data_IF_800251200519
#
_entry.id   IF_800251200519
#
_cell.length_a   1.000
_cell.length_b   1.000
_cell.length_c   1.000
_cell.angle_alpha   90.00
_cell.angle_beta   90.00
_cell.angle_gamma   90.00
#
_symmetry.space_group_name_H-M   'P 1'
#
loop_
_entity.id
_entity.type
_entity.pdbx_description
1 polymer ?
#
# COMPACT_ATOMS: atom_id res chain seq x y z
N UNK A 1 -2.48 -15.76 -35.00
CA UNK A 1 -3.91 -15.54 -34.89
C UNK A 1 -4.57 -15.51 -33.82
N UNK A 2 -5.18 -14.28 -34.49
CA UNK A 2 -5.70 -13.24 -33.51
C UNK A 2 -5.12 -11.91 -32.17
N UNK A 3 -5.65 -10.81 -32.14
CA UNK A 3 -5.15 -9.32 -31.93
C UNK A 3 -4.96 -9.26 -30.67
N UNK A 4 -4.30 -7.80 -30.75
CA UNK A 4 -4.04 -6.72 -30.02
C UNK A 4 -5.06 -6.00 -29.36
N UNK A 5 -5.06 -5.46 -27.91
CA UNK A 5 -5.89 -4.02 -28.01
C UNK A 5 -4.84 -2.89 -27.12
N UNK A 6 -5.01 -1.63 -27.70
CA UNK A 6 -3.78 -0.18 -27.67
C UNK A 6 -4.49 0.15 -26.46
N UNK A 7 -3.53 1.13 -25.83
CA UNK A 7 -3.96 2.17 -24.42
C UNK A 7 -2.76 3.35 -24.92
N UNK A 8 -3.16 3.60 -25.77
CA UNK A 8 -2.37 4.92 -26.12
C UNK A 8 -1.52 6.13 -25.17
N UNK A 9 0.22 5.99 -24.83
CA UNK A 9 -0.25 7.74 -25.02
C UNK A 9 1.39 7.25 -25.61
N UNK A 10 1.57 8.35 -26.85
CA UNK A 10 2.55 8.48 -27.72
C UNK A 10 4.01 8.92 -26.87
N UNK A 11 5.08 8.38 -26.93
CA UNK A 11 6.21 9.07 -27.15
C UNK A 11 7.37 8.00 -27.29
N UNK A 12 7.58 6.92 -28.19
CA UNK A 12 8.87 6.27 -28.40
C UNK A 12 9.98 6.99 -28.21
N UNK A 13 10.89 7.23 -27.08
CA UNK A 13 12.12 8.03 -27.21
C UNK A 13 13.36 7.02 -27.37
N UNK A 14 13.54 6.33 -28.72
CA UNK A 14 15.32 5.49 -28.50
C UNK A 14 16.14 7.13 -27.95
N UNK A 15 16.93 6.34 -27.50
CA UNK A 15 18.46 6.60 -27.49
C UNK A 15 19.80 5.71 -27.21
N UNK A 16 20.29 5.74 -27.65
CA UNK A 16 21.42 5.02 -27.84
C UNK A 16 22.66 5.24 -27.09
N UNK A 17 23.43 4.21 -25.90
CA UNK A 17 24.68 4.06 -25.48
C UNK A 17 25.40 5.48 -24.66
N UNK A 18 25.62 4.80 -23.99
CA UNK A 18 27.12 4.75 -22.97
C UNK A 18 27.40 4.14 -21.36
N UNK A 19 28.20 3.80 -21.94
CA UNK A 19 28.84 3.24 -20.38
C UNK A 19 29.54 3.79 -19.50
N UNK A 20 29.11 3.66 -18.13
CA UNK A 20 30.14 4.07 -17.09
C UNK A 20 29.33 2.66 -16.20
N UNK A 21 30.84 1.65 -15.90
CA UNK A 21 30.60 1.00 -14.58
C UNK A 21 30.92 1.36 -13.10
N UNK A 22 29.97 1.63 -12.38
CA UNK A 22 30.40 2.11 -10.93
C UNK A 22 30.08 0.53 -10.14
N UNK A 23 31.27 0.07 -9.85
CA UNK A 23 30.98 -1.46 -9.09
C UNK A 23 30.85 -0.66 -7.75
N UNK A 24 29.68 -0.92 -7.12
CA UNK A 24 29.77 -1.11 -5.03
C UNK A 24 28.57 -1.51 -5.19
N UNK A 25 28.82 -2.56 -3.91
CA UNK A 25 27.98 -3.86 -3.71
C UNK A 25 26.68 -3.91 -3.57
N UNK A 26 26.03 -4.05 -3.88
CA UNK A 26 24.58 -4.30 -3.83
C UNK A 26 23.98 -5.81 -4.72
N UNK A 27 23.16 -6.44 -3.72
CA UNK A 27 22.85 -7.78 -4.08
C UNK A 27 22.21 -7.93 -5.15
N UNK A 28 22.50 -8.16 -6.58
CA UNK A 28 22.24 -8.65 -7.97
C UNK A 28 20.68 -9.19 -7.64
N UNK A 29 19.79 -9.02 -7.58
CA UNK A 29 18.80 -9.73 -8.02
C UNK A 29 18.47 -10.19 -9.47
N UNK A 30 18.56 -11.03 -9.89
CA UNK A 30 18.36 -11.80 -11.07
C UNK A 30 16.84 -11.42 -12.05
N UNK A 31 17.59 -9.93 -12.86
CA UNK A 31 16.24 -10.16 -13.45
C UNK A 31 15.92 -11.22 -14.57
N UNK A 32 15.72 -12.27 -14.12
CA UNK A 32 14.68 -13.34 -14.50
C UNK A 32 13.44 -13.22 -14.70
N UNK A 33 12.93 -11.81 -16.19
CA UNK A 33 11.43 -12.45 -16.75
C UNK A 33 10.12 -13.00 -15.80
N UNK A 34 9.72 -12.67 -14.69
CA UNK A 34 8.75 -12.91 -13.85
C UNK A 34 7.43 -11.65 -14.17
N UNK A 35 7.99 -10.77 -14.98
CA UNK A 35 6.52 -9.79 -15.32
C UNK A 35 5.77 -10.35 -15.98
N UNK A 36 5.11 -10.93 -14.94
CA UNK A 36 3.39 -11.28 -15.57
C UNK A 36 2.49 -9.91 -15.06
N UNK A 37 2.71 -8.78 -16.21
CA UNK A 37 2.07 -7.37 -15.58
C UNK A 37 1.25 -7.23 -15.27
N UNK A 38 0.72 -6.67 -14.23
CA UNK A 38 -0.58 -6.57 -13.58
C UNK A 38 -1.15 -4.79 -14.88
N UNK A 39 -1.33 -5.15 -16.17
CA UNK A 39 -1.86 -4.72 -17.45
C UNK A 39 -2.76 -3.76 -17.28
N UNK A 40 -2.94 -3.87 -15.96
CA UNK A 40 -4.36 -2.90 -15.58
C UNK A 40 -3.91 -2.20 -14.80
N UNK A 41 -4.21 -0.63 -15.00
CA UNK A 41 -3.81 0.66 -14.32
C UNK A 41 -4.32 0.62 -13.40
N UNK A 42 -3.72 1.12 -11.87
CA UNK A 42 -4.51 0.88 -10.36
C UNK A 42 -4.28 2.39 -10.34
N UNK A 43 -5.29 3.16 -9.68
CA UNK A 43 -5.89 4.42 -8.54
C UNK A 43 -5.31 3.71 -7.79
N UNK A 44 -4.23 3.99 -6.68
CA UNK A 44 -4.10 3.68 -5.35
C UNK A 44 -4.64 5.06 -4.19
N UNK A 45 -5.10 4.43 -3.73
CA UNK A 45 -5.16 5.41 -2.81
C UNK A 45 -4.79 4.96 -1.10
N UNK A 46 -3.80 5.82 -0.79
CA UNK A 46 -2.92 5.63 0.07
C UNK A 46 -2.86 6.42 1.57
N UNK A 47 -3.44 5.71 2.52
CA UNK A 47 -4.03 6.66 3.75
C UNK A 47 -3.29 6.28 4.65
N UNK A 48 -2.11 7.53 5.15
CA UNK A 48 -1.21 7.34 6.50
C UNK A 48 -2.64 7.54 7.69
N UNK A 49 -2.03 6.98 8.92
CA UNK A 49 -2.71 7.34 10.09
C UNK A 49 -2.42 8.35 11.20
N UNK A 50 -2.81 8.69 11.71
CA UNK A 50 -2.78 9.96 12.73
C UNK A 50 -2.56 10.04 14.20
N UNK A 51 -1.91 10.78 15.34
CA UNK A 51 -1.57 10.66 16.85
C UNK A 51 -2.58 10.90 17.64
N UNK A 52 -2.51 11.07 18.91
CA UNK A 52 -3.12 11.79 19.83
C UNK A 52 -2.54 12.07 20.79
N UNK A 53 -2.13 13.30 21.35
CA UNK A 53 -0.92 14.05 22.43
C UNK A 53 -1.65 13.96 23.48
N UNK A 54 -1.00 13.17 24.48
CA UNK A 54 -1.03 13.08 25.65
C UNK A 54 -0.81 14.13 26.65
N UNK A 55 -1.79 15.60 26.57
CA UNK A 55 -2.16 16.09 28.30
C UNK A 55 -3.05 15.54 29.36
N UNK A 56 -3.41 14.16 29.76
CA UNK A 56 -4.12 13.81 30.69
C UNK A 56 -4.60 12.92 30.55
N UNK A 57 -4.11 11.56 31.22
CA UNK A 57 -4.81 10.53 31.53
C UNK A 57 -5.98 9.79 30.75
N UNK A 58 -5.83 9.87 29.76
CA UNK A 58 -7.12 8.84 28.94
C UNK A 58 -6.00 8.39 27.79
N UNK A 59 -5.60 6.94 27.50
CA UNK A 59 -4.60 6.69 27.22
C UNK A 59 -5.58 6.19 25.98
N UNK A 60 -6.07 6.76 24.86
CA UNK A 60 -6.79 6.24 23.72
C UNK A 60 -5.86 6.66 22.87
N UNK A 61 -5.24 5.12 22.19
CA UNK A 61 -5.32 4.79 20.54
C UNK A 61 -4.21 5.68 19.59
N UNK A 62 -3.79 6.27 19.98
CA UNK A 62 -2.59 7.34 19.13
C UNK A 62 -1.75 6.68 18.89
N UNK A 63 -0.71 6.56 17.58
CA UNK A 63 0.59 6.38 17.57
C UNK A 63 1.46 7.81 17.37
N UNK A 64 2.92 6.97 18.07
CA UNK A 64 3.96 8.49 18.23
C UNK A 64 4.21 8.95 17.21
N UNK A 65 4.93 10.10 17.58
CA UNK A 65 5.68 10.85 16.02
C UNK A 65 7.16 10.05 15.30
N UNK A 66 7.11 9.19 16.26
CA UNK A 66 8.25 8.36 15.69
C UNK A 66 7.65 7.20 14.96
N UNK A 67 6.65 6.90 15.38
CA UNK A 67 5.91 5.79 14.77
C UNK A 67 5.11 5.81 13.46
N UNK A 68 4.63 7.27 13.67
CA UNK A 68 4.34 7.76 12.20
C UNK A 68 5.36 7.75 11.25
N UNK A 69 6.61 8.25 11.68
CA UNK A 69 7.78 8.46 10.92
C UNK A 69 7.82 7.00 10.37
N UNK A 70 8.02 5.90 10.60
CA UNK A 70 8.14 4.59 10.81
C UNK A 70 7.53 4.09 9.63
N UNK A 71 6.22 4.32 9.61
CA UNK A 71 5.27 4.25 8.70
C UNK A 71 5.52 5.07 7.43
N UNK A 72 5.65 6.38 7.89
CA UNK A 72 6.19 6.53 6.49
C UNK A 72 7.14 6.27 5.51
N UNK A 73 8.63 5.99 6.03
CA UNK A 73 9.22 5.36 6.03
C UNK A 73 9.11 3.80 5.25
N UNK A 74 8.41 3.16 5.78
CA UNK A 74 8.09 2.10 5.64
C UNK A 74 7.57 2.04 4.48
N UNK A 75 6.05 2.99 3.85
CA UNK A 75 5.40 3.16 2.68
C UNK A 75 6.49 4.06 1.74
N UNK A 76 7.36 4.73 1.83
CA UNK A 76 8.10 4.95 1.08
C UNK A 76 8.95 3.33 0.16
N UNK A 77 9.02 2.77 1.30
CA UNK A 77 10.22 1.30 1.12
C UNK A 77 9.35 1.28 -0.55
N UNK A 78 7.80 0.55 0.12
CA UNK A 78 6.99 -0.02 -0.66
C UNK A 78 6.97 0.50 -2.08
N UNK A 79 6.68 1.68 -2.17
CA UNK A 79 6.70 2.19 -3.35
C UNK A 79 7.73 1.90 -4.33
N UNK A 80 8.67 2.28 -3.86
CA UNK A 80 10.44 1.70 -3.75
C UNK A 80 10.56 1.05 -4.92
N UNK A 81 10.07 -0.28 -4.53
CA UNK A 81 10.59 -1.78 -4.47
C UNK A 81 10.02 -2.05 -5.91
N UNK A 82 8.22 -1.93 -6.37
CA UNK A 82 8.00 -2.35 -7.55
C UNK A 82 7.49 -1.42 -8.36
N UNK A 83 6.90 -0.18 -8.49
CA UNK A 83 6.32 0.19 -9.59
C UNK A 83 6.79 1.73 -10.25
N UNK A 84 6.59 1.32 -11.35
CA UNK A 84 7.24 2.34 -12.27
C UNK A 84 5.76 2.83 -12.85
N UNK A 85 6.39 4.80 -12.15
CA UNK A 85 5.38 6.38 -12.65
C UNK A 85 3.91 6.19 -13.72
N UNK A 86 4.31 5.02 -14.34
CA UNK A 86 3.92 5.27 -15.93
C UNK A 86 2.46 4.45 -15.98
N UNK A 87 2.60 3.08 -14.86
CA UNK A 87 1.28 2.37 -14.26
C UNK A 87 0.33 2.42 -13.46
N UNK A 88 0.61 3.27 -12.31
CA UNK A 88 -0.18 3.77 -11.48
C UNK A 88 -0.08 5.09 -11.30
N UNK A 89 -1.07 5.35 -10.44
CA UNK A 89 -1.64 6.82 -9.97
C UNK A 89 -1.58 6.74 -8.45
N UNK A 90 -1.24 7.55 -8.06
CA UNK A 90 -1.29 7.53 -6.32
C UNK A 90 -1.82 8.44 -5.83
N UNK A 91 -2.79 8.39 -5.22
CA UNK A 91 -3.29 9.95 -4.05
C UNK A 91 -2.93 9.38 -2.45
N UNK A 92 -2.78 9.95 -1.53
CA UNK A 92 -2.64 10.76 -0.21
C UNK A 92 -3.62 11.26 0.44
N UNK A 93 -4.41 10.79 1.51
CA UNK A 93 -5.33 11.20 2.62
C UNK A 93 -4.70 10.66 3.97
N UNK A 94 -4.92 11.75 4.72
CA UNK A 94 -4.66 11.71 6.26
C UNK A 94 -6.18 11.69 6.77
N UNK A 95 -6.02 10.85 7.93
CA UNK A 95 -7.38 11.11 8.82
C UNK A 95 -6.78 11.41 10.50
N UNK A 96 -7.41 11.72 11.19
CA UNK A 96 -7.31 12.15 12.73
C UNK A 96 -8.45 12.08 13.30
N UNK A 97 -8.67 12.86 14.12
CA UNK A 97 -9.91 13.25 14.48
C UNK A 97 -11.33 13.16 13.58
N UNK A 98 -12.51 13.00 14.25
CA UNK A 98 -13.80 12.50 13.53
C UNK A 98 -14.48 13.88 12.65
N UNK A 99 -13.10 14.90 12.50
CA UNK A 99 -13.75 16.10 11.79
C UNK A 99 -12.23 16.30 10.43
N UNK A 100 -11.07 15.89 10.86
CA UNK A 100 -10.22 15.84 10.39
C UNK A 100 -10.04 14.89 8.81
N UNK A 101 -9.91 14.94 7.82
CA UNK A 101 -9.23 14.98 6.73
C UNK A 101 -8.45 15.60 5.75
N UNK A 102 -6.97 15.15 5.38
CA UNK A 102 -6.12 16.02 5.17
C UNK A 102 -5.91 15.36 3.36
N UNK A 103 -6.39 16.39 2.76
CA UNK A 103 -5.60 15.76 1.34
C UNK A 103 -3.94 16.40 1.16
N UNK A 104 -3.53 15.02 0.97
CA UNK A 104 -1.80 15.32 0.68
C UNK A 104 -1.40 15.65 -0.47
N UNK A 105 -2.14 14.76 -1.44
CA UNK A 105 -1.76 14.45 -2.41
C UNK A 105 -3.18 14.08 -3.46
N UNK A 106 -3.32 14.55 -4.72
CA UNK A 106 -4.73 13.94 -5.27
C UNK A 106 -3.58 13.07 -6.62
N UNK A 107 -4.61 12.07 -7.06
CA UNK A 107 -3.70 11.91 -8.72
C UNK A 107 -3.53 12.78 -9.64
N UNK A 108 -2.34 12.52 -10.07
CA UNK A 108 -1.63 12.77 -10.90
C UNK A 108 -0.56 14.12 -10.42
N UNK A 109 -0.70 14.26 -9.26
CA UNK A 109 0.08 15.34 -8.70
C UNK A 109 1.44 14.53 -8.33
N UNK A 110 1.47 13.30 -8.55
CA UNK A 110 2.53 12.18 -7.92
C UNK A 110 3.13 11.68 -9.00
N UNK A 111 4.17 12.10 -10.09
CA UNK A 111 4.99 11.84 -11.14
C UNK A 111 5.93 11.17 -11.06
N UNK A 112 6.49 10.95 -10.18
CA UNK A 112 7.86 10.45 -9.82
C UNK A 112 8.51 10.07 -8.83
N UNK A 113 9.62 9.61 -8.23
CA UNK A 113 9.61 9.29 -7.08
C UNK A 113 9.91 10.28 -5.84
N UNK A 114 11.20 11.34 -7.03
CA UNK A 114 11.22 12.42 -5.63
C UNK A 114 9.75 13.18 -5.17
N UNK A 115 8.79 13.36 -6.11
CA UNK A 115 7.47 13.70 -5.59
C UNK A 115 6.49 12.94 -4.55
N UNK A 116 6.71 11.50 -4.43
CA UNK A 116 6.38 10.07 -3.55
C UNK A 116 7.80 11.02 -2.41
N UNK A 117 8.88 11.02 -2.70
CA UNK A 117 9.63 11.63 -1.41
C UNK A 117 9.28 12.80 -0.78
N UNK A 118 9.18 13.75 -1.10
CA UNK A 118 8.02 15.25 -0.57
C UNK A 118 7.29 15.21 0.09
N UNK A 119 6.15 14.35 -0.81
CA UNK A 119 4.64 14.23 -0.17
C UNK A 119 5.20 13.46 0.99
N UNK A 120 5.73 12.31 1.14
CA UNK A 120 5.46 10.91 2.29
C UNK A 120 6.68 11.90 3.17
N UNK A 121 7.50 12.73 3.25
CA UNK A 121 8.46 13.21 4.08
C UNK A 121 8.40 14.68 4.62
N UNK A 122 7.77 15.46 3.55
CA UNK A 122 7.77 17.01 4.15
C UNK A 122 6.11 17.42 4.28
N UNK A 123 5.05 16.71 3.40
CA UNK A 123 4.07 17.23 3.30
C UNK A 123 2.83 16.31 3.98
N UNK A 124 3.52 15.17 4.48
CA UNK A 124 2.70 13.82 5.69
C UNK A 124 2.46 14.92 6.95
N UNK A 125 1.59 15.36 8.00
CA UNK A 125 2.00 15.79 8.68
C UNK A 125 0.70 15.12 10.24
N UNK A 126 1.29 14.76 11.09
CA UNK A 126 0.80 14.55 12.45
C UNK A 126 0.33 15.72 12.92
N UNK A 127 -1.60 15.35 13.13
CA UNK A 127 -2.37 15.85 13.84
C UNK A 127 -2.96 15.19 14.85
N UNK A 128 -2.78 15.59 16.08
CA UNK A 128 -3.55 15.62 16.91
C UNK A 128 -5.16 14.84 16.68
N UNK A 129 -5.36 13.75 17.65
CA UNK A 129 -7.07 13.22 17.60
C UNK A 129 -7.28 11.94 17.67
N UNK A 130 -8.85 11.41 17.85
CA UNK A 130 -9.10 10.32 18.09
C UNK A 130 -9.13 9.94 16.33
N UNK A 131 -8.31 9.18 15.89
CA UNK A 131 -8.67 7.88 14.69
C UNK A 131 -9.62 7.88 14.35
N UNK A 132 -10.77 8.37 13.17
CA UNK A 132 -12.31 7.84 12.69
C UNK A 132 -12.06 7.35 11.25
N UNK A 133 -11.99 5.97 11.70
CA UNK A 133 -12.06 4.91 10.42
C UNK A 133 -13.45 5.40 9.31
N UNK A 134 -14.72 6.14 9.83
CA UNK A 134 -16.12 6.20 9.04
C UNK A 134 -15.44 7.55 8.82
N UNK A 135 -14.46 8.89 9.15
CA UNK A 135 -14.12 9.45 8.54
C UNK A 135 -13.41 9.69 7.17
N UNK A 136 -12.46 8.77 8.00
CA UNK A 136 -11.49 8.17 6.06
C UNK A 136 -12.14 7.46 5.40
N UNK A 137 -13.04 6.10 5.64
CA UNK A 137 -13.76 5.65 4.42
C UNK A 137 -14.51 6.64 4.26
N UNK A 138 -15.38 7.79 4.55
CA UNK A 138 -16.34 8.96 3.94
C UNK A 138 -15.35 9.22 2.79
N UNK A 139 -14.27 9.69 3.22
CA UNK A 139 -13.91 10.82 2.46
C UNK A 139 -13.27 9.94 1.24
N UNK A 140 -12.77 8.89 1.17
CA UNK A 140 -12.38 8.28 0.40
C UNK A 140 -13.08 7.78 -0.76
N UNK A 141 -14.37 7.53 -0.22
CA UNK A 141 -15.22 7.29 -1.16
C UNK A 141 -16.17 7.90 -1.79
N UNK A 142 -16.01 9.44 -1.73
CA UNK A 142 -16.19 10.38 -2.38
C UNK A 142 -15.64 10.94 -3.68
N UNK A 143 -15.99 10.60 -4.20
CA UNK A 143 -15.58 11.07 -5.65
C UNK A 143 -14.54 12.24 -6.20
N UNK A 144 -15.52 13.03 -4.65
CA UNK A 144 -14.54 14.81 -5.17
C UNK A 144 -13.24 14.89 -4.21
N UNK A 145 -13.17 13.67 -3.76
CA UNK A 145 -11.79 13.99 -2.91
C UNK A 145 -10.34 13.78 -3.59
N UNK A 146 -10.83 12.86 -4.21
CA UNK A 146 -9.29 12.61 -4.78
C UNK A 146 -9.45 12.49 -6.48
N UNK A 147 -9.44 13.66 -6.67
CA UNK A 147 -9.40 14.51 -8.22
C UNK A 147 -8.28 14.04 -9.23
N UNK A 148 -7.94 14.15 -10.55
CA UNK A 148 -7.42 14.02 -11.27
C UNK A 148 -6.88 12.14 -12.04
N UNK A 149 -7.65 11.58 -11.33
CA UNK A 149 -7.44 10.09 -11.87
C UNK A 149 -7.35 10.20 -13.38
N UNK A 150 -6.43 8.70 -13.82
CA UNK A 150 -6.56 8.34 -14.84
C UNK A 150 -7.67 8.06 -15.74
N UNK A 151 -8.89 8.29 -15.22
CA UNK A 151 -10.08 7.53 -15.57
C UNK A 151 -10.18 6.23 -15.33
N UNK A 152 -9.21 5.13 -14.63
CA UNK A 152 -9.40 4.17 -14.49
C UNK A 152 -10.86 3.56 -13.83
N UNK A 153 -11.04 1.96 -13.91
CA UNK A 153 -11.94 1.98 -13.50
C UNK A 153 -12.40 0.99 -12.14
N UNK A 154 -10.79 0.97 -11.62
CA UNK A 154 -10.59 0.54 -9.97
C UNK A 154 -9.38 1.06 -9.00
N UNK A 155 -10.08 0.94 -8.38
CA UNK A 155 -9.05 1.99 -7.10
C UNK A 155 -8.64 1.17 -6.33
N UNK A 156 -7.79 1.02 -6.00
CA UNK A 156 -6.95 -0.10 -4.62
C UNK A 156 -7.01 1.29 -3.55
N UNK A 157 -7.82 0.66 -2.18
CA UNK A 157 -7.45 1.57 -1.32
C UNK A 157 -6.87 0.72 -0.25
N UNK A 158 -5.33 2.20 0.48
CA UNK A 158 -4.62 1.38 1.42
C UNK A 158 -4.75 1.71 2.55
N UNK A 159 -5.68 1.23 3.68
CA UNK A 159 -5.63 2.21 5.03
C UNK A 159 -4.72 1.57 6.34
N UNK A 160 -4.26 2.34 6.63
CA UNK A 160 -3.39 2.14 7.45
C UNK A 160 -4.09 2.54 8.99
N UNK A 161 -3.81 1.43 10.22
CA UNK A 161 -5.26 1.84 11.53
C UNK A 161 -4.31 1.57 12.41
N UNK A 162 -4.74 2.58 13.39
CA UNK A 162 -4.19 1.82 15.14
C UNK A 162 -5.38 1.34 15.31
N UNK A 163 -6.63 1.86 15.56
CA UNK A 163 -7.91 1.75 15.98
C UNK A 163 -8.54 0.80 15.60
N UNK A 164 -9.67 -0.19 16.24
CA UNK A 164 -10.54 -0.73 15.84
C UNK A 164 -11.80 -0.77 16.92
N UNK A 165 -12.20 0.98 16.98
CA UNK A 165 -13.16 1.19 17.83
C UNK A 165 -14.49 0.36 17.44
N UNK A 166 -15.60 -0.50 18.35
CA UNK A 166 -16.33 -1.51 16.91
C UNK A 166 -17.67 -0.08 17.17
N UNK A 167 -17.94 0.59 17.67
CA UNK A 167 -18.88 1.81 16.74
C UNK A 167 -18.90 2.30 15.78
N UNK A 168 -17.49 2.66 15.33
CA UNK A 168 -16.46 3.40 14.57
C UNK A 168 -16.69 2.43 13.70
N UNK A 169 -15.74 1.33 13.37
CA UNK A 169 -16.42 0.22 13.00
C UNK A 169 -17.87 -0.28 12.17
N UNK A 170 -18.32 -0.11 12.83
CA UNK A 170 -20.15 -0.66 12.88
C UNK A 170 -20.42 0.42 11.77
N UNK A 171 -19.53 2.05 12.28
CA UNK A 171 -20.24 2.93 11.20
C UNK A 171 -19.92 3.10 10.00
N UNK A 172 -18.34 2.76 9.77
CA UNK A 172 -17.83 2.95 8.91
C UNK A 172 -18.33 1.48 7.60
N UNK A 173 -18.63 0.52 7.77
CA UNK A 173 -18.96 -0.66 7.35
C UNK A 173 -19.21 0.14 6.09
N UNK A 174 -20.50 0.82 5.39
CA UNK A 174 -21.28 1.11 5.07
C UNK A 174 -20.43 1.87 3.44
N UNK A 175 -19.43 2.56 3.93
CA UNK A 175 -18.99 3.57 3.55
C UNK A 175 -17.25 2.47 2.62
N UNK A 176 -16.68 1.62 3.55
CA UNK A 176 -16.11 -0.02 3.25
C UNK A 176 -16.79 -0.79 2.41
N UNK A 177 -18.09 -0.45 2.17
CA UNK A 177 -19.01 -1.44 1.13
C UNK A 177 -19.04 -0.57 -0.06
N UNK A 178 -19.07 0.36 0.00
CA UNK A 178 -18.94 0.99 -1.45
C UNK A 178 -17.99 1.19 -2.06
N UNK A 179 -16.48 1.26 -1.24
CA UNK A 179 -15.07 1.18 -1.91
C UNK A 179 -14.91 0.27 -2.80
N UNK A 180 -15.31 -0.96 -1.84
CA UNK A 180 -14.85 -2.32 -2.42
C UNK A 180 -15.74 -2.72 -3.43
N UNK A 181 -16.68 -2.08 -3.95
CA UNK A 181 -17.59 -2.15 -5.19
C UNK A 181 -16.65 -1.37 -6.34
N UNK A 182 -15.38 -0.85 -6.38
CA UNK A 182 -14.69 0.11 -7.21
C UNK A 182 -13.38 -0.99 -7.08
N UNK A 183 -12.71 -1.50 -6.28
CA UNK A 183 -11.68 -2.53 -6.10
C UNK A 183 -11.40 -2.67 -4.66
N UNK A 184 -10.19 -3.38 -4.08
CA UNK A 184 -9.88 -4.30 -3.28
C UNK A 184 -9.41 -3.11 -1.64
N UNK A 185 -10.17 -2.64 -0.78
CA UNK A 185 -9.78 -2.42 0.62
C UNK A 185 -9.24 -3.18 1.50
N UNK A 186 -7.68 -2.79 1.14
CA UNK A 186 -6.26 -3.36 1.76
C UNK A 186 -6.37 -2.45 3.52
N UNK A 187 -6.64 -2.91 4.51
CA UNK A 187 -6.46 -2.51 5.96
C UNK A 187 -4.99 -3.10 6.56
N UNK A 188 -3.91 -2.45 6.98
CA UNK A 188 -2.98 -2.65 7.42
C UNK A 188 -3.30 -2.30 9.35
N UNK A 189 -3.41 -3.44 10.17
CA UNK A 189 -3.83 -2.92 11.12
C UNK A 189 -2.35 -2.73 12.27
N UNK A 190 -2.25 -2.02 12.44
CA UNK A 190 -0.59 -1.50 13.26
C UNK A 190 -1.10 -1.39 15.09
N UNK A 191 0.16 -1.67 15.71
CA UNK A 191 0.06 -1.73 16.51
C UNK A 191 -0.70 -2.69 17.62
N UNK A 192 -0.44 -2.60 18.77
CA UNK A 192 -1.05 -3.64 19.55
C UNK A 192 -2.78 -3.26 20.06
N UNK A 193 -3.45 -2.88 19.32
CA UNK A 193 -4.81 -1.69 19.95
C UNK A 193 -5.59 -2.44 18.75
N UNK A 194 -4.71 -2.46 17.32
CA UNK A 194 -5.80 -2.63 16.59
C UNK A 194 -6.01 -3.77 16.02
N UNK A 195 -7.15 -4.64 16.33
CA UNK A 195 -7.47 -5.57 16.06
C UNK A 195 -8.01 -6.60 15.17
N UNK A 196 -7.20 -7.01 14.24
CA UNK A 196 -7.43 -7.98 13.05
C UNK A 196 -9.01 -8.33 12.92
N UNK A 197 -9.82 -8.80 13.81
CA UNK A 197 -10.42 -9.81 14.10
C UNK A 197 -11.99 -8.28 14.37
N UNK A 198 -11.70 -7.15 14.66
CA UNK A 198 -12.42 -6.24 14.48
C UNK A 198 -12.28 -5.70 13.33
N UNK A 199 -11.75 -5.18 12.59
CA UNK A 199 -11.31 -4.67 10.89
C UNK A 199 -11.82 -5.23 10.12
N UNK A 200 -11.74 -6.86 9.95
CA UNK A 200 -12.26 -7.64 8.84
C UNK A 200 -13.22 -7.75 8.28
N UNK A 201 -14.51 -7.13 9.01
CA UNK A 201 -15.74 -6.87 8.45
C UNK A 201 -15.75 -5.71 7.34
N UNK A 202 -14.82 -5.10 7.43
CA UNK A 202 -14.77 -3.59 6.44
C UNK A 202 -13.91 -4.06 5.50
N UNK A 203 -12.92 -5.23 5.34
CA UNK A 203 -11.64 -5.65 4.32
C UNK A 203 -12.33 -6.39 3.54
N UNK A 204 -12.91 -7.06 4.16
CA UNK A 204 -13.61 -8.47 3.24
C UNK A 204 -13.89 -8.47 2.36
N UNK A 205 -13.45 -9.21 0.99
CA UNK A 205 -13.04 -10.39 1.22
C UNK A 205 -11.26 -10.59 1.72
N UNK A 206 -10.69 -9.66 1.37
CA UNK A 206 -9.50 -9.16 2.13
C UNK A 206 -9.00 -9.22 3.18
N UNK A 207 -8.00 -10.19 3.61
CA UNK A 207 -7.58 -10.18 4.96
C UNK A 207 -6.64 -8.74 5.49
N UNK A 208 -7.16 -8.62 6.67
CA UNK A 208 -6.59 -7.48 7.57
C UNK A 208 -5.15 -8.23 7.34
N UNK A 209 -3.88 -7.01 6.76
CA UNK A 209 -2.76 -7.39 7.01
C UNK A 209 -1.97 -6.62 8.90
N UNK A 210 -1.54 -7.70 9.88
CA UNK A 210 -1.30 -7.11 10.74
C UNK A 210 0.49 -6.60 10.72
N UNK A 211 0.66 -5.22 11.56
CA UNK A 211 1.73 -4.57 11.75
C UNK A 211 1.51 -4.44 13.27
N UNK A 212 1.61 -5.35 14.23
CA UNK A 212 2.01 -5.32 15.38
C UNK A 212 2.88 -4.08 16.60
N UNK A 213 3.94 -4.50 16.32
CA UNK A 213 5.18 -4.06 16.28
C UNK A 213 5.89 -2.79 15.31
N UNK A 214 5.62 -1.72 15.45
CA UNK A 214 6.13 0.10 14.68
C UNK A 214 8.05 -0.55 14.79
N UNK A 215 8.44 -1.06 15.70
CA UNK A 215 10.17 -1.09 15.63
C UNK A 215 10.21 -2.43 14.70
N UNK A 216 9.53 -3.54 14.52
CA UNK A 216 9.53 -4.74 13.88
C UNK A 216 8.70 -4.71 12.57
N UNK A 217 9.09 -4.18 11.72
CA UNK A 217 8.41 -4.34 10.21
C UNK A 217 8.30 -5.73 9.63
N UNK A 218 7.22 -6.51 9.85
CA UNK A 218 7.60 -8.03 9.41
C UNK A 218 7.89 -7.63 8.15
N UNK A 219 8.78 -8.81 7.47
CA UNK A 219 9.50 -9.31 6.14
C UNK A 219 8.36 -9.14 5.20
N UNK A 220 7.40 -9.67 5.66
CA UNK A 220 6.49 -10.08 4.17
C UNK A 220 5.35 -8.81 4.24
N UNK A 221 5.62 -8.13 4.59
CA UNK A 221 4.24 -6.61 4.92
C UNK A 221 4.13 -6.52 3.47
N UNK A 222 5.07 -6.01 3.22
CA UNK A 222 5.17 -5.13 1.45
C UNK A 222 4.88 -6.20 0.30
N UNK A 223 5.05 -7.52 0.66
CA UNK A 223 4.75 -8.12 -0.37
C UNK A 223 3.28 -8.61 -0.25
N UNK A 224 2.88 -8.73 1.29
CA UNK A 224 1.33 -8.98 1.15
C UNK A 224 0.33 -7.94 1.01
N UNK A 225 0.69 -6.53 1.29
CA UNK A 225 -0.08 -5.37 0.78
C UNK A 225 0.00 -5.66 -1.00
N UNK A 226 1.59 -5.62 -1.82
CA UNK A 226 1.13 -5.79 -3.06
C UNK A 226 0.12 -7.15 -3.53
N UNK A 227 0.31 -7.93 -2.90
CA UNK A 227 -0.62 -9.22 -3.31
C UNK A 227 -1.89 -8.94 -3.34
N UNK A 228 -2.14 -7.94 -2.34
CA UNK A 228 -3.20 -7.98 -1.70
C UNK A 228 -4.50 -6.74 -3.00
N UNK A 229 -3.58 -5.46 -3.38
CA UNK A 229 -3.78 -4.87 -4.22
C UNK A 229 -3.59 -5.71 -6.05
N UNK A 230 -2.92 -6.36 -6.27
CA UNK A 230 -3.05 -6.84 -7.44
C UNK A 230 -2.71 -8.63 -7.06
N UNK A 231 -3.99 -9.50 -7.08
CA UNK A 231 -3.54 -11.06 -6.48
C UNK A 231 -3.19 -12.08 -7.35
N UNK A 232 -3.53 -11.00 -9.07
CA UNK A 232 -2.56 -11.85 -9.85
C UNK A 232 -1.19 -12.36 -10.12
N UNK A 233 -0.40 -11.47 -9.05
CA UNK A 233 0.96 -11.20 -8.59
C UNK A 233 1.44 -12.02 -7.83
N UNK A 234 0.86 -13.59 -7.73
CA UNK A 234 1.18 -14.74 -7.27
C UNK A 234 2.52 -14.97 -7.69
N UNK A 235 3.64 -14.35 -6.41
CA UNK A 235 4.81 -14.89 -6.58
C UNK A 235 5.05 -16.52 -7.17
N UNK A 236 4.99 -17.00 -7.95
CA UNK A 236 5.83 -18.83 -7.95
C UNK A 236 6.35 -19.18 -6.72
N UNK A 237 5.87 -19.51 -5.89
CA UNK A 237 6.26 -20.33 -4.98
C UNK A 237 8.15 -20.95 -5.73
N UNK A 238 9.16 -20.54 -5.08
CA UNK A 238 10.75 -20.99 -5.31
C UNK A 238 10.01 -22.71 -5.33
N UNK A 239 10.24 -23.24 -6.56
CA UNK A 239 10.30 -24.46 -6.66
C UNK A 239 11.28 -25.62 -5.70
N UNK A 240 10.61 -25.59 -4.36
CA UNK A 240 11.98 -26.67 -4.01
C UNK A 240 12.70 -27.50 -4.24
N UNK A 241 14.11 -27.47 -5.05
CA UNK A 241 14.63 -28.49 -6.02
C UNK A 241 14.32 -29.82 -5.20
N UNK A 242 13.56 -30.48 -5.80
CA UNK A 242 13.06 -31.88 -5.71
C UNK A 242 14.95 -32.94 -5.27
N UNK A 243 15.16 -32.74 -4.03
CA UNK A 243 16.73 -33.62 -4.17
C UNK A 243 16.59 -34.93 -4.89
N UNK A 244 16.86 -35.09 -5.94
CA UNK A 244 16.80 -36.81 -6.19
C UNK A 244 18.12 -37.31 -5.20
N UNK A 245 17.99 -37.62 -4.27
CA UNK A 245 18.65 -38.68 -3.42
C UNK A 245 19.49 -40.12 -4.52
N UNK A 246 21.00 -40.05 -4.56
CA UNK A 246 21.21 -41.12 -5.70
C UNK A 246 20.97 -42.45 -4.66
N UNK A 247 19.98 -43.23 -5.06
CA UNK A 247 20.20 -44.86 -4.15
C UNK A 247 21.56 -45.34 -4.63
N UNK A 248 22.31 -45.61 -3.27
CA UNK A 248 23.35 -46.51 -3.25
C UNK A 248 23.58 -47.53 -3.59
N UNK A 249 23.60 -48.71 -4.25
CA UNK A 249 23.13 -49.91 -4.53
C UNK A 249 24.41 -50.32 -4.07
N UNK A 250 24.42 -51.37 -3.12
CA UNK A 250 25.71 -52.48 -2.90
C UNK A 250 25.43 -53.33 -3.69
N UNK A 251 26.26 -53.84 -4.53
CA UNK A 251 26.93 -54.90 -4.72
C UNK A 251 27.54 -55.70 -3.75
N UNK A 252 26.86 -57.07 -3.24
CA UNK A 252 27.60 -58.14 -2.82
C UNK A 252 27.42 -59.13 -3.34
#
# INVERSE_FOLDING_TARGET
MFFVFDCNSNTAHRNNASNYIFCTDYITFCTDNILGACHHSYDIVYIPLNYHCMHGSSAHNGITDDQFKKQAIFVESVFQMKWTYNEISIAIGEYSDPSTFYIVATFGEINNWNDTQKYLKNDIQHFGGDASLTKALQKTEDPTTFTGGMGCVQKAVVLFTSTSIDADVATAQQYADAIKKNGPLIIVAMGPNASASKLSPLSSPTPVIQWPDYNNVPVDLASNIIQAICPSYSTATPVQPTGSTPAITSAA
#
